data_IF_137205920582
#
_entry.id   IF_137205920582
#
_cell.length_a   1.000
_cell.length_b   1.000
_cell.length_c   1.000
_cell.angle_alpha   90.00
_cell.angle_beta   90.00
_cell.angle_gamma   90.00
#
_symmetry.space_group_name_H-M   'P 1'
#
loop_
_entity.id
_entity.type
_entity.pdbx_description
1 polymer ?
#
# COMPACT_ATOMS: atom_id res chain seq x y z
N UNK A 1 24.11 25.49 2.20
CA UNK A 1 23.24 26.02 0.93
C UNK A 1 21.75 25.72 0.55
N UNK A 2 21.26 24.58 0.97
CA UNK A 2 20.21 23.51 0.46
C UNK A 2 18.61 24.51 2.00
N UNK A 3 19.73 24.66 3.13
CA UNK A 3 18.47 25.11 4.30
C UNK A 3 17.78 26.63 4.49
N UNK A 4 19.07 27.74 3.84
CA UNK A 4 18.29 28.63 3.44
C UNK A 4 17.57 28.93 2.13
N UNK A 5 17.02 27.99 1.34
CA UNK A 5 16.40 27.64 0.01
C UNK A 5 15.07 27.13 0.53
N UNK A 6 15.02 26.06 1.70
CA UNK A 6 14.04 25.28 2.41
C UNK A 6 13.39 26.50 2.92
N UNK A 7 14.10 27.62 3.97
CA UNK A 7 13.26 28.48 4.80
C UNK A 7 12.72 29.64 3.99
N UNK A 8 13.53 30.25 2.55
CA UNK A 8 12.69 31.13 1.70
C UNK A 8 11.55 30.72 1.23
N UNK A 9 11.36 29.33 0.82
CA UNK A 9 10.02 28.89 -0.30
C UNK A 9 9.38 28.74 0.32
N UNK A 10 9.78 27.27 1.58
CA UNK A 10 8.55 26.45 2.02
C UNK A 10 8.23 27.04 3.81
N UNK A 11 9.12 28.04 4.23
CA UNK A 11 8.92 28.03 5.95
C UNK A 11 8.61 28.86 6.23
N UNK A 12 8.82 30.33 5.06
CA UNK A 12 8.93 32.03 5.14
C UNK A 12 7.24 31.72 5.35
N UNK A 13 6.22 31.77 4.84
CA UNK A 13 5.33 31.97 4.91
C UNK A 13 4.54 30.69 5.27
N UNK A 14 3.57 31.21 6.56
CA UNK A 14 2.72 29.77 7.00
C UNK A 14 1.58 29.09 5.51
N UNK A 15 0.98 29.98 4.73
CA UNK A 15 0.31 29.44 3.39
C UNK A 15 0.88 28.55 2.93
N UNK A 16 2.07 28.84 2.38
CA UNK A 16 2.81 28.28 1.74
C UNK A 16 3.43 26.63 2.55
N UNK A 17 3.90 26.66 3.62
CA UNK A 17 4.04 26.06 4.36
C UNK A 17 2.74 24.84 4.97
N UNK A 18 1.83 25.12 5.10
CA UNK A 18 0.91 24.28 4.88
C UNK A 18 0.21 23.35 3.44
N UNK A 19 0.72 23.96 2.86
CA UNK A 19 0.73 23.73 1.51
C UNK A 19 1.22 22.43 1.14
N UNK A 20 2.74 23.04 1.73
CA UNK A 20 3.76 22.03 1.54
C UNK A 20 3.01 20.73 2.55
N UNK A 21 2.75 20.66 3.53
CA UNK A 21 2.78 19.77 4.17
C UNK A 21 1.77 18.75 3.85
N UNK A 22 0.66 19.53 3.25
CA UNK A 22 -0.78 19.21 2.57
C UNK A 22 -0.46 17.83 1.43
N UNK A 23 0.52 18.46 1.08
CA UNK A 23 1.29 17.40 -0.20
C UNK A 23 1.75 16.65 -0.22
N UNK A 24 3.01 16.73 0.88
CA UNK A 24 3.82 15.99 1.37
C UNK A 24 3.29 15.02 2.10
N UNK A 25 1.81 15.16 2.73
CA UNK A 25 1.25 14.16 3.82
C UNK A 25 0.73 12.75 2.73
N UNK A 26 0.52 13.53 1.69
CA UNK A 26 -0.58 12.24 0.63
C UNK A 26 0.39 11.67 -0.28
N UNK A 27 1.38 12.40 -0.82
CA UNK A 27 2.46 11.19 -1.04
C UNK A 27 2.89 10.34 -0.32
N UNK A 28 3.53 11.06 1.01
CA UNK A 28 4.16 10.31 2.09
C UNK A 28 3.06 9.14 2.49
N UNK A 29 2.05 9.27 2.63
CA UNK A 29 1.06 8.14 2.77
C UNK A 29 0.93 6.31 1.98
N UNK A 30 1.53 7.23 0.73
CA UNK A 30 1.27 5.87 -0.40
C UNK A 30 2.63 5.57 -0.67
N UNK A 31 3.84 6.31 -0.12
CA UNK A 31 5.00 5.68 0.17
C UNK A 31 5.46 4.67 1.48
N UNK A 32 4.49 5.37 2.32
CA UNK A 32 4.89 4.47 4.00
C UNK A 32 4.05 3.52 3.81
N UNK A 33 3.00 3.43 3.51
CA UNK A 33 2.18 2.30 3.23
C UNK A 33 2.92 0.77 2.44
N UNK A 34 3.70 1.06 0.66
CA UNK A 34 4.28 0.52 0.14
C UNK A 34 5.51 0.44 1.39
N UNK A 35 6.14 1.24 1.62
CA UNK A 35 7.40 0.84 2.44
C UNK A 35 7.31 -0.05 3.73
N UNK A 36 6.21 0.07 4.84
CA UNK A 36 6.00 -0.73 5.87
C UNK A 36 5.24 -2.03 5.35
N UNK A 37 4.39 -1.98 4.01
CA UNK A 37 4.32 -3.54 3.79
C UNK A 37 5.35 -4.00 3.11
N UNK A 38 6.24 -3.88 1.91
CA UNK A 38 7.80 -4.80 2.19
C UNK A 38 8.64 -4.82 3.49
N UNK A 39 8.91 -3.81 3.97
CA UNK A 39 9.38 -4.16 5.49
C UNK A 39 8.83 -5.51 6.17
N UNK A 40 7.49 -5.32 6.48
CA UNK A 40 6.71 -6.25 7.08
C UNK A 40 6.86 -7.55 6.84
N UNK A 41 6.72 -7.94 5.29
CA UNK A 41 6.33 -9.08 4.25
C UNK A 41 7.98 -9.77 4.60
N UNK A 42 9.18 -8.34 4.39
CA UNK A 42 10.42 -9.16 4.66
C UNK A 42 10.74 -10.08 5.84
N UNK A 43 10.23 -8.91 6.79
CA UNK A 43 10.67 -9.70 8.36
C UNK A 43 9.73 -11.04 8.55
N UNK A 44 8.92 -11.26 7.83
CA UNK A 44 8.14 -12.55 7.93
C UNK A 44 7.87 -13.09 6.72
N UNK A 45 8.74 -13.18 6.08
CA UNK A 45 9.38 -13.77 4.72
C UNK A 45 8.84 -15.73 5.21
N UNK A 46 7.95 -16.03 4.39
CA UNK A 46 7.48 -17.48 4.63
C UNK A 46 6.60 -17.74 6.14
N UNK A 47 6.30 -17.25 6.56
CA UNK A 47 4.95 -16.73 7.55
C UNK A 47 3.20 -16.20 7.34
N UNK A 48 3.83 -15.31 5.91
CA UNK A 48 2.23 -14.84 5.58
C UNK A 48 1.62 -15.71 4.43
N UNK A 49 0.27 -15.80 4.81
CA UNK A 49 -0.67 -16.51 3.90
C UNK A 49 -0.31 -15.74 2.82
N UNK A 50 -0.23 -14.84 2.35
CA UNK A 50 0.05 -14.35 0.94
C UNK A 50 1.32 -15.07 0.27
N UNK A 51 2.20 -15.58 0.90
CA UNK A 51 3.83 -16.53 0.57
C UNK A 51 3.02 -18.08 0.43
N UNK A 52 2.56 -18.43 1.50
CA UNK A 52 1.99 -19.95 1.52
C UNK A 52 0.66 -20.17 0.49
N UNK A 53 -0.12 -19.16 0.35
CA UNK A 53 -1.19 -19.13 -0.56
C UNK A 53 -1.36 -20.09 -1.71
N UNK A 54 0.01 -20.04 -2.24
CA UNK A 54 0.08 -20.91 -3.56
C UNK A 54 -0.18 -21.99 -3.69
N UNK A 55 -0.29 -22.58 -2.12
CA UNK A 55 -0.12 -24.21 -1.88
C UNK A 55 -1.48 -24.78 -2.05
N UNK A 56 -2.33 -23.44 -1.74
CA UNK A 56 -3.66 -23.76 -1.46
C UNK A 56 -4.61 -23.43 -2.60
N UNK A 57 -4.61 -22.45 -3.54
CA UNK A 57 -4.72 -22.11 -4.55
C UNK A 57 -5.43 -22.87 -5.91
N UNK A 58 -4.56 -23.93 -6.10
CA UNK A 58 -4.52 -25.26 -7.08
C UNK A 58 -5.15 -26.44 -6.88
N UNK A 59 -5.81 -26.03 -4.95
CA UNK A 59 -6.64 -27.35 -4.87
C UNK A 59 -7.96 -27.63 -5.83
N UNK A 60 -8.38 -28.71 -5.69
CA UNK A 60 -9.36 -29.50 -6.77
C UNK A 60 -10.90 -28.65 -6.35
N UNK A 61 -10.72 -28.37 -4.64
CA UNK A 61 -11.54 -27.41 -3.98
C UNK A 61 -11.73 -26.56 -3.60
N UNK A 62 -11.20 -25.42 -3.94
CA UNK A 62 -10.71 -24.25 -4.02
C UNK A 62 -11.51 -23.38 -5.60
N UNK A 63 -10.92 -24.40 -6.30
CA UNK A 63 -11.52 -24.47 -7.74
C UNK A 63 -13.34 -24.52 -7.77
N UNK A 64 -13.69 -25.50 -7.53
CA UNK A 64 -15.41 -25.59 -7.36
C UNK A 64 -15.80 -24.36 -6.64
N UNK A 65 -15.20 -23.87 -5.40
CA UNK A 65 -15.94 -22.80 -4.43
C UNK A 65 -15.86 -21.14 -5.72
N UNK A 66 -14.37 -21.18 -6.30
CA UNK A 66 -14.42 -19.99 -6.65
C UNK A 66 -15.64 -20.02 -8.41
N UNK A 67 -15.49 -21.15 -9.05
CA UNK A 67 -16.67 -21.29 -10.11
C UNK A 67 -18.26 -21.45 -9.55
N UNK A 68 -18.23 -21.71 -8.20
CA UNK A 68 -19.68 -21.50 -7.56
C UNK A 68 -19.73 -20.04 -7.23
N UNK A 69 -18.91 -19.25 -7.30
CA UNK A 69 -19.32 -17.77 -6.85
C UNK A 69 -19.53 -17.32 -8.19
N UNK A 70 -19.05 -17.14 -9.18
CA UNK A 70 -19.14 -16.47 -10.15
C UNK A 70 -20.27 -17.41 -10.83
N UNK A 71 -20.59 -18.57 -10.41
CA UNK A 71 -21.92 -18.91 -11.17
C UNK A 71 -23.17 -18.56 -10.94
N UNK A 72 -22.89 -17.95 -9.28
CA UNK A 72 -23.76 -17.42 -8.65
C UNK A 72 -23.76 -15.46 -8.75
N UNK A 73 -22.96 -14.71 -9.24
CA UNK A 73 -22.72 -13.58 -9.80
C UNK A 73 -23.41 -13.23 -10.84
N UNK A 74 -23.23 -14.27 -11.79
CA UNK A 74 -23.50 -14.57 -13.31
C UNK A 74 -25.36 -14.75 -12.88
N UNK A 75 -26.26 -14.99 -11.99
CA UNK A 75 -27.24 -15.28 -11.92
C UNK A 75 -27.77 -14.16 -11.01
N UNK A 76 -27.94 -12.82 -10.90
CA UNK A 76 -28.10 -11.82 -10.35
C UNK A 76 -28.36 -10.80 -11.00
#
# INVERSE_FOLDING_TARGET
MISRFLYRYIFKRTSSFILSIVVTSVFFERAYDHACEEIFEWINEGRLWTHIKHKYDNLPQTQNYEKDLSGKEHRI
#
